data_IF_498472154843
#
_entry.id   IF_498472154843
#
_cell.length_a   1.000
_cell.length_b   1.000
_cell.length_c   1.000
_cell.angle_alpha   90.00
_cell.angle_beta   90.00
_cell.angle_gamma   90.00
#
_symmetry.space_group_name_H-M   'P 1'
#
loop_
_entity.id
_entity.type
_entity.pdbx_description
1 polymer ?
#
# COMPACT_ATOMS: atom_id res chain seq x y z
N UNK A 1 15.74 57.44 -73.86
CA UNK A 1 16.54 56.78 -74.86
C UNK A 1 16.72 57.68 -76.14
N UNK A 2 17.39 58.59 -75.92
CA UNK A 2 17.87 59.19 -77.54
C UNK A 2 18.35 58.61 -77.96
N UNK A 3 18.27 58.00 -79.54
CA UNK A 3 18.92 57.35 -80.50
C UNK A 3 20.18 58.33 -80.63
N UNK A 4 21.52 57.66 -80.93
CA UNK A 4 22.47 58.55 -80.66
C UNK A 4 22.70 58.46 -82.36
N UNK A 5 23.36 59.30 -82.61
CA UNK A 5 24.06 59.98 -83.45
C UNK A 5 24.70 58.73 -83.87
N UNK A 6 25.00 58.50 -84.93
CA UNK A 6 26.24 56.66 -85.51
C UNK A 6 27.55 57.68 -85.77
N UNK A 7 28.37 57.37 -83.94
CA UNK A 7 29.43 57.34 -83.89
C UNK A 7 30.70 56.72 -84.88
N UNK A 8 31.64 57.26 -85.40
CA UNK A 8 32.63 56.46 -85.75
C UNK A 8 33.08 55.26 -85.13
N UNK A 9 33.00 55.49 -83.75
CA UNK A 9 33.77 54.80 -82.69
C UNK A 9 32.87 53.77 -81.94
N UNK A 10 33.97 52.19 -82.31
CA UNK A 10 32.76 51.28 -81.51
C UNK A 10 32.85 51.42 -80.34
N UNK A 11 32.32 51.60 -79.39
CA UNK A 11 31.70 51.34 -78.08
C UNK A 11 31.53 50.08 -77.20
N UNK A 12 30.95 49.18 -78.00
CA UNK A 12 30.79 48.48 -77.58
C UNK A 12 32.11 47.21 -77.60
N UNK A 13 33.12 47.23 -78.52
CA UNK A 13 34.43 46.49 -78.08
C UNK A 13 35.05 47.12 -77.29
N UNK A 14 35.31 48.19 -76.68
CA UNK A 14 35.88 48.88 -75.74
C UNK A 14 35.08 48.77 -74.24
N UNK A 15 33.52 48.50 -74.04
CA UNK A 15 33.07 47.89 -72.71
C UNK A 15 32.86 46.56 -72.35
N UNK A 16 33.04 46.04 -73.37
CA UNK A 16 33.47 44.19 -73.07
C UNK A 16 34.53 44.41 -72.15
N UNK A 17 34.26 43.24 -71.03
CA UNK A 17 34.69 42.93 -70.09
C UNK A 17 36.23 41.76 -70.36
N UNK A 18 36.13 41.58 -71.44
CA UNK A 18 37.39 40.66 -72.11
C UNK A 18 37.99 41.93 -72.91
N UNK A 19 37.92 42.60 -73.13
CA UNK A 19 38.88 43.70 -73.79
C UNK A 19 40.09 44.15 -72.79
N UNK A 20 41.05 43.61 -73.81
CA UNK A 20 42.64 43.52 -74.10
C UNK A 20 43.02 44.81 -75.03
N UNK A 21 43.96 45.77 -74.18
CA UNK A 21 44.61 47.22 -74.99
C UNK A 21 45.41 46.28 -75.46
N UNK A 22 46.03 45.09 -75.24
CA UNK A 22 47.21 44.49 -76.43
C UNK A 22 47.09 44.05 -77.42
N UNK A 23 45.50 43.13 -77.54
CA UNK A 23 45.56 42.59 -78.83
C UNK A 23 44.85 43.87 -79.54
N UNK A 24 44.04 44.70 -79.02
CA UNK A 24 43.42 45.64 -79.79
C UNK A 24 44.24 46.72 -80.57
N UNK A 25 45.30 46.59 -80.13
CA UNK A 25 46.68 47.52 -80.84
C UNK A 25 47.41 46.63 -81.49
N UNK A 26 47.88 45.38 -81.19
CA UNK A 26 48.18 44.15 -82.52
C UNK A 26 46.89 44.95 -83.38
N UNK A 27 46.03 44.41 -83.05
CA UNK A 27 44.72 44.06 -84.31
C UNK A 27 44.75 45.85 -85.63
N UNK A 28 45.04 46.75 -85.18
CA UNK A 28 45.28 47.90 -85.34
C UNK A 28 46.50 48.52 -86.48
N UNK A 29 47.60 47.26 -85.74
CA UNK A 29 49.11 47.52 -86.25
C UNK A 29 48.97 46.77 -87.42
N UNK A 30 48.10 45.57 -87.44
CA UNK A 30 47.96 44.62 -88.41
C UNK A 30 47.27 45.06 -89.55
N UNK A 31 46.45 45.66 -89.20
CA UNK A 31 45.19 46.31 -90.47
C UNK A 31 45.59 47.52 -91.14
N UNK A 32 46.90 48.03 -90.26
CA UNK A 32 47.20 49.24 -91.45
C UNK A 32 48.28 48.99 -92.11
N UNK A 33 49.10 47.87 -92.05
CA UNK A 33 50.41 47.22 -92.40
C UNK A 33 50.19 46.39 -93.29
N UNK A 34 50.97 46.28 -94.62
CA UNK A 34 51.00 45.19 -95.27
C UNK A 34 52.04 44.55 -95.01
N UNK A 35 52.15 42.96 -95.22
CA UNK A 35 53.45 42.10 -94.98
C UNK A 35 54.46 42.49 -95.40
N UNK A 36 54.73 43.28 -96.70
CA UNK A 36 55.56 44.24 -97.47
C UNK A 36 55.99 45.10 -97.13
N UNK A 37 55.90 45.95 -95.91
CA UNK A 37 56.17 47.45 -95.92
C UNK A 37 57.64 47.30 -95.01
N UNK A 38 58.66 47.74 -95.39
CA UNK A 38 59.70 47.77 -94.50
C UNK A 38 60.32 49.51 -94.63
N UNK A 39 60.08 49.95 -93.78
CA UNK A 39 59.45 50.46 -92.42
C UNK A 39 58.06 50.26 -91.97
N UNK A 40 58.12 49.38 -90.71
CA UNK A 40 56.57 49.76 -90.51
C UNK A 40 56.05 50.81 -89.59
N UNK A 41 55.08 51.34 -90.44
CA UNK A 41 54.23 52.29 -90.12
C UNK A 41 53.11 52.57 -88.71
N UNK A 42 53.85 52.64 -87.83
CA UNK A 42 53.43 53.23 -86.82
C UNK A 42 52.74 54.43 -86.68
N UNK A 43 52.82 55.49 -87.26
CA UNK A 43 52.08 56.97 -87.19
C UNK A 43 50.77 56.62 -87.47
N UNK A 44 50.72 56.07 -88.52
CA UNK A 44 48.79 55.75 -88.83
C UNK A 44 48.01 55.04 -87.85
N UNK A 45 48.38 54.17 -87.21
CA UNK A 45 47.70 53.54 -85.85
C UNK A 45 47.57 54.23 -84.84
N UNK A 46 49.04 54.80 -84.57
CA UNK A 46 48.63 55.59 -83.57
C UNK A 46 48.05 56.65 -83.62
N UNK A 47 48.02 58.19 -84.75
CA UNK A 47 46.98 58.79 -84.80
C UNK A 47 45.50 58.65 -84.83
N UNK A 48 45.37 57.22 -85.57
CA UNK A 48 43.94 56.67 -85.50
C UNK A 48 43.57 56.39 -83.46
N UNK A 49 44.25 56.08 -82.36
CA UNK A 49 44.06 55.50 -81.59
C UNK A 49 43.94 56.98 -80.91
N UNK A 50 45.18 58.21 -81.06
CA UNK A 50 45.16 59.47 -80.60
C UNK A 50 43.69 60.18 -81.16
N UNK A 51 43.06 60.34 -82.24
CA UNK A 51 41.58 60.67 -82.55
C UNK A 51 40.84 60.29 -81.45
N UNK A 52 40.43 58.15 -81.34
CA UNK A 52 39.47 57.91 -81.02
C UNK A 52 39.61 58.60 -79.22
N UNK A 53 40.42 58.25 -78.84
CA UNK A 53 40.85 59.11 -77.47
C UNK A 53 40.39 60.28 -77.18
N UNK A 54 40.70 61.17 -77.92
CA UNK A 54 40.71 63.06 -78.29
C UNK A 54 38.93 62.94 -78.27
N UNK A 55 38.36 62.04 -78.76
CA UNK A 55 36.80 62.10 -79.40
C UNK A 55 36.12 61.52 -78.06
N UNK A 56 36.78 60.42 -77.46
CA UNK A 56 36.31 60.03 -76.79
C UNK A 56 36.44 61.13 -75.09
N UNK A 57 37.26 61.22 -75.14
CA UNK A 57 37.64 62.52 -74.18
C UNK A 57 36.33 63.38 -74.15
N UNK A 58 36.97 63.87 -75.18
CA UNK A 58 35.29 65.15 -75.55
C UNK A 58 33.76 64.84 -75.24
N UNK A 59 34.22 63.45 -75.97
CA UNK A 59 32.20 62.91 -75.92
C UNK A 59 32.12 62.70 -74.01
N UNK A 60 32.97 62.07 -73.37
CA UNK A 60 32.82 62.22 -72.15
C UNK A 60 32.98 63.69 -71.32
N UNK A 61 33.63 64.61 -71.83
CA UNK A 61 33.47 65.81 -71.21
C UNK A 61 32.48 66.36 -71.36
N UNK A 62 31.58 66.44 -72.77
CA UNK A 62 30.61 66.82 -72.93
C UNK A 62 29.30 66.11 -72.69
N UNK A 63 29.10 64.71 -72.37
CA UNK A 63 27.99 64.25 -71.58
C UNK A 63 28.02 64.84 -70.42
N UNK A 64 29.26 64.15 -69.39
CA UNK A 64 29.68 64.61 -67.73
C UNK A 64 29.25 66.43 -67.69
N UNK A 65 29.53 67.28 -68.38
CA UNK A 65 29.26 68.91 -68.45
C UNK A 65 27.76 68.75 -68.70
N UNK A 66 26.66 68.35 -70.01
CA UNK A 66 25.56 68.54 -69.81
C UNK A 66 24.79 67.72 -69.34
N UNK A 67 24.90 66.69 -68.35
CA UNK A 67 24.32 65.75 -67.45
C UNK A 67 25.01 65.76 -66.11
N UNK A 68 25.65 66.51 -66.13
CA UNK A 68 26.35 67.07 -64.31
C UNK A 68 25.51 67.35 -63.29
N UNK A 69 24.48 67.86 -63.81
CA UNK A 69 23.41 68.14 -63.13
C UNK A 69 22.51 66.57 -62.62
N UNK A 70 21.54 66.33 -63.71
CA UNK A 70 21.36 64.61 -63.56
C UNK A 70 22.40 63.53 -62.21
N UNK A 71 23.26 63.60 -62.98
CA UNK A 71 24.21 62.74 -62.30
C UNK A 71 24.54 62.79 -60.58
N UNK A 72 24.75 64.30 -60.21
CA UNK A 72 24.89 64.95 -58.95
C UNK A 72 23.29 64.70 -58.77
N UNK A 73 22.35 64.86 -58.77
CA UNK A 73 21.01 64.91 -58.67
C UNK A 73 20.64 63.44 -58.37
N UNK A 74 20.85 62.19 -59.00
CA UNK A 74 20.69 60.60 -59.11
C UNK A 74 21.52 60.24 -57.77
N UNK A 75 23.00 60.54 -57.80
CA UNK A 75 23.50 60.26 -56.32
C UNK A 75 22.96 60.49 -55.25
N UNK A 76 23.06 61.71 -55.31
CA UNK A 76 22.18 62.37 -54.12
C UNK A 76 20.43 62.21 -53.51
N UNK A 77 19.92 61.65 -54.43
CA UNK A 77 18.73 61.06 -54.69
C UNK A 77 18.73 59.60 -53.90
N UNK A 78 19.91 58.73 -54.48
CA UNK A 78 20.32 57.44 -54.09
C UNK A 78 21.03 57.31 -52.49
N UNK A 79 21.85 58.16 -52.41
CA UNK A 79 22.11 58.70 -50.78
C UNK A 79 20.98 58.80 -49.92
N UNK A 80 19.93 59.93 -50.31
CA UNK A 80 18.96 60.50 -49.57
C UNK A 80 18.27 58.95 -49.18
N UNK A 81 17.93 58.01 -49.72
CA UNK A 81 16.84 57.02 -50.15
C UNK A 81 17.72 55.73 -49.27
N UNK A 82 19.16 55.83 -49.87
CA UNK A 82 20.19 54.98 -48.28
C UNK A 82 19.41 55.49 -47.02
N UNK A 83 19.67 56.54 -46.71
CA UNK A 83 19.85 57.48 -45.77
C UNK A 83 18.69 56.85 -45.00
N UNK A 84 17.76 57.69 -45.47
CA UNK A 84 15.66 57.21 -45.51
C UNK A 84 15.96 55.75 -44.75
N UNK A 85 15.90 54.30 -45.92
CA UNK A 85 15.94 53.21 -45.60
C UNK A 85 16.89 52.94 -44.46
N UNK A 86 18.02 53.26 -44.20
CA UNK A 86 19.03 53.03 -42.82
C UNK A 86 18.08 53.13 -41.08
N UNK A 87 17.77 54.90 -41.80
CA UNK A 87 16.69 55.42 -40.56
C UNK A 87 15.68 54.57 -39.92
N UNK A 88 14.89 54.40 -41.22
CA UNK A 88 13.64 53.71 -40.61
C UNK A 88 14.22 51.92 -40.31
N UNK A 89 15.26 51.27 -40.67
CA UNK A 89 15.52 50.13 -40.29
C UNK A 89 15.91 50.59 -38.87
N UNK A 90 17.09 51.11 -38.64
CA UNK A 90 17.67 51.74 -37.78
C UNK A 90 16.67 51.99 -36.06
N UNK A 91 15.32 52.74 -36.97
CA UNK A 91 13.88 52.71 -35.80
C UNK A 91 13.25 51.42 -35.84
N UNK A 92 12.99 50.29 -36.47
CA UNK A 92 12.82 49.58 -36.34
C UNK A 92 13.39 48.48 -35.59
N UNK A 93 14.49 48.20 -36.02
CA UNK A 93 15.76 47.57 -34.83
C UNK A 93 15.74 47.89 -33.33
N UNK A 94 15.66 49.51 -33.35
CA UNK A 94 15.30 49.97 -31.71
C UNK A 94 14.38 49.90 -30.64
N UNK A 95 12.98 49.63 -31.70
CA UNK A 95 11.81 49.17 -31.39
C UNK A 95 11.49 47.59 -31.21
N UNK A 96 12.46 46.80 -31.52
CA UNK A 96 12.62 45.62 -31.13
C UNK A 96 13.40 45.13 -30.22
N UNK A 97 14.50 45.58 -30.15
CA UNK A 97 15.26 45.64 -29.12
C UNK A 97 14.78 46.36 -27.66
N UNK A 98 14.09 47.02 -28.07
CA UNK A 98 13.26 47.40 -26.83
C UNK A 98 12.13 46.85 -26.10
N UNK A 99 11.27 46.48 -27.07
CA UNK A 99 10.09 45.08 -27.19
C UNK A 99 10.75 44.26 -26.62
N UNK A 100 12.07 43.58 -26.98
CA UNK A 100 12.73 42.31 -26.35
C UNK A 100 13.27 42.53 -25.07
N UNK A 101 13.67 43.83 -24.81
CA UNK A 101 13.96 44.43 -23.34
C UNK A 101 12.70 44.43 -21.98
N UNK A 102 11.78 45.27 -22.97
CA UNK A 102 10.38 45.09 -22.15
C UNK A 102 10.23 43.90 -21.90
N UNK A 103 10.15 42.37 -22.50
CA UNK A 103 9.44 41.26 -22.87
C UNK A 103 10.25 40.72 -21.69
N UNK A 104 11.69 40.54 -21.81
CA UNK A 104 12.83 40.05 -20.62
C UNK A 104 12.23 40.58 -19.20
N UNK A 105 12.56 42.18 -19.00
CA UNK A 105 12.32 42.37 -17.59
C UNK A 105 10.79 42.40 -17.27
N UNK A 106 9.69 41.99 -18.24
CA UNK A 106 8.13 42.01 -17.63
C UNK A 106 7.91 40.26 -17.25
N UNK A 107 8.21 40.13 -18.39
CA UNK A 107 7.60 38.31 -18.12
C UNK A 107 9.13 37.07 -17.88
N UNK A 108 10.16 37.50 -18.37
CA UNK A 108 11.23 36.40 -18.02
C UNK A 108 11.22 36.27 -16.82
N UNK A 109 11.59 37.50 -16.60
CA UNK A 109 12.29 37.54 -15.11
C UNK A 109 10.68 37.02 -13.76
N UNK A 110 9.91 37.72 -14.35
CA UNK A 110 8.61 37.44 -13.47
C UNK A 110 8.47 35.78 -13.70
N UNK A 111 8.02 35.09 -14.45
CA UNK A 111 8.42 33.92 -14.69
C UNK A 111 9.53 33.29 -13.75
N UNK A 112 10.38 33.36 -14.27
CA UNK A 112 11.88 32.85 -13.22
C UNK A 112 11.48 32.95 -11.68
N UNK A 113 10.99 34.35 -10.84
CA UNK A 113 10.58 34.28 -9.82
C UNK A 113 9.33 33.35 -9.53
N UNK A 114 8.83 33.24 -10.50
CA UNK A 114 7.29 32.17 -10.31
C UNK A 114 7.47 31.19 -10.29
N UNK A 115 8.23 30.31 -11.01
CA UNK A 115 9.00 28.84 -11.25
C UNK A 115 9.58 28.75 -9.55
N UNK A 116 10.59 29.57 -9.34
CA UNK A 116 11.13 29.47 -7.94
C UNK A 116 10.39 29.08 -7.04
N UNK A 117 8.97 30.16 -6.90
CA UNK A 117 8.20 30.34 -5.69
C UNK A 117 7.38 28.90 -6.07
N UNK A 118 6.69 28.40 -7.09
CA UNK A 118 6.50 27.18 -7.55
C UNK A 118 7.02 25.71 -6.97
N UNK A 119 8.47 25.71 -6.76
CA UNK A 119 9.26 24.80 -6.47
C UNK A 119 9.06 24.59 -4.95
N UNK A 120 9.30 25.83 -4.60
CA UNK A 120 9.42 26.15 -3.13
C UNK A 120 7.87 26.15 -2.41
N UNK A 121 7.02 26.54 -3.20
CA UNK A 121 5.87 25.59 -2.44
C UNK A 121 5.29 24.37 -2.59
N UNK A 122 5.83 23.54 -3.74
CA UNK A 122 5.47 22.36 -4.10
C UNK A 122 6.59 20.93 -3.19
N UNK A 123 7.74 22.57 -2.71
CA UNK A 123 8.38 21.56 -1.45
C UNK A 123 7.80 21.66 -0.21
N UNK A 124 7.47 22.90 0.42
CA UNK A 124 6.22 22.91 1.38
C UNK A 124 5.31 22.32 1.15
N UNK A 125 4.54 21.88 0.36
CA UNK A 125 3.41 21.27 0.45
C UNK A 125 3.76 19.40 0.58
N UNK A 126 4.83 19.38 0.29
CA UNK A 126 5.47 18.23 0.46
C UNK A 126 5.87 17.71 1.90
N UNK A 127 6.59 19.20 2.55
CA UNK A 127 7.32 18.84 3.75
C UNK A 127 5.98 18.59 4.58
N UNK A 128 5.36 19.50 4.68
CA UNK A 128 3.70 20.14 5.78
C UNK A 128 3.19 18.06 5.59
N UNK A 129 2.93 18.03 4.49
CA UNK A 129 1.80 16.82 4.37
C UNK A 129 2.77 15.62 4.71
N UNK A 130 4.22 15.42 4.97
CA UNK A 130 4.93 14.45 5.44
C UNK A 130 4.74 14.89 6.83
N UNK A 131 4.97 16.17 7.22
CA UNK A 131 5.20 16.47 8.92
C UNK A 131 3.70 16.14 9.32
N UNK A 132 2.55 16.35 8.99
CA UNK A 132 1.24 15.60 9.21
C UNK A 132 1.27 14.32 9.32
N UNK A 133 1.65 13.90 8.64
CA UNK A 133 1.55 12.19 8.59
C UNK A 133 2.58 11.52 9.85
N UNK A 134 3.70 12.29 10.00
CA UNK A 134 4.63 11.97 11.03
C UNK A 134 3.73 12.59 12.78
N UNK A 135 3.23 13.66 12.47
CA UNK A 135 2.64 13.86 13.70
C UNK A 135 1.18 12.75 13.64
N UNK A 136 0.59 12.36 13.54
CA UNK A 136 -0.52 11.97 13.48
C UNK A 136 0.31 9.98 13.67
N UNK A 137 1.06 10.10 13.28
CA UNK A 137 1.91 8.41 13.93
C UNK A 137 2.40 8.22 15.03
N UNK A 138 2.89 9.91 15.99
CA UNK A 138 2.98 10.16 17.37
C UNK A 138 2.51 9.76 17.86
N UNK A 139 1.24 10.78 17.60
CA UNK A 139 0.12 10.83 18.39
C UNK A 139 -0.49 9.60 18.69
N UNK A 140 -0.52 8.54 17.35
CA UNK A 140 -1.45 7.20 17.72
C UNK A 140 -0.48 6.15 18.38
N UNK A 141 0.87 6.67 18.05
CA UNK A 141 1.95 6.14 19.50
C UNK A 141 1.79 6.41 20.39
N UNK A 142 1.05 7.85 21.03
CA UNK A 142 1.58 7.87 22.03
C UNK A 142 0.04 7.70 22.99
N UNK A 143 -0.87 7.72 21.96
CA UNK A 143 -1.82 6.95 22.39
C UNK A 143 -2.28 5.33 22.81
N UNK A 144 -1.37 4.70 22.00
CA UNK A 144 -0.98 3.58 22.03
C UNK A 144 -0.02 3.45 23.32
N UNK A 145 1.05 3.82 23.67
CA UNK A 145 1.45 3.85 24.91
C UNK A 145 0.58 4.32 26.65
N UNK A 146 -0.15 5.16 26.35
CA UNK A 146 -1.47 4.99 27.26
C UNK A 146 -2.16 4.09 27.55
N UNK A 147 -2.47 3.41 26.32
CA UNK A 147 -3.35 2.03 26.18
C UNK A 147 -2.57 1.03 26.72
N UNK A 148 -1.54 0.43 26.58
CA UNK A 148 -0.70 -0.07 26.93
C UNK A 148 -0.16 -0.31 28.82
N UNK A 149 0.00 1.50 29.07
CA UNK A 149 0.58 1.52 30.56
C UNK A 149 -1.10 1.04 31.62
N UNK A 150 -2.20 1.34 30.86
CA UNK A 150 -3.41 0.76 31.32
C UNK A 150 -3.55 -0.56 31.78
N UNK A 151 -3.42 -1.03 30.35
CA UNK A 151 -2.97 -3.03 30.22
C UNK A 151 -2.27 -3.41 31.86
N UNK A 152 -1.09 -2.29 31.46
CA UNK A 152 0.32 -2.99 32.66
C UNK A 152 0.42 -2.46 33.84
N UNK A 153 -1.08 -1.76 34.84
CA UNK A 153 -1.36 -1.55 35.66
C UNK A 153 -0.36 -0.20 36.39
N UNK A 154 0.45 0.59 35.14
CA UNK A 154 1.54 1.33 35.91
C UNK A 154 0.74 2.56 35.94
N UNK A 155 -0.66 3.27 36.07
CA UNK A 155 -1.27 3.96 35.99
C UNK A 155 -2.40 4.07 36.75
N UNK A 156 -2.05 3.39 38.15
CA UNK A 156 -3.01 3.41 39.34
C UNK A 156 -2.02 4.25 40.50
N UNK A 157 -1.48 5.54 40.37
CA UNK A 157 -1.06 6.38 41.34
C UNK A 157 -2.73 7.71 42.05
N UNK A 158 -3.44 7.34 41.37
CA UNK A 158 -4.49 8.27 42.02
C UNK A 158 -5.61 7.65 42.70
N UNK A 159 -6.31 7.98 43.65
CA UNK A 159 -7.64 7.34 44.23
C UNK A 159 -7.71 6.20 45.11
N UNK A 160 -7.63 6.13 45.96
CA UNK A 160 -7.62 4.71 47.16
C UNK A 160 -9.15 4.50 47.59
N UNK A 161 -9.85 4.54 46.70
CA UNK A 161 -11.39 4.68 47.45
C UNK A 161 -12.02 3.35 46.71
N UNK A 162 -11.58 2.55 45.11
CA UNK A 162 -11.94 1.81 44.51
C UNK A 162 -12.05 0.69 44.77
N UNK A 163 -12.03 -0.53 45.12
CA UNK A 163 -11.88 -1.75 45.26
C UNK A 163 -11.09 -2.16 43.56
N UNK A 164 -9.63 -2.33 42.84
CA UNK A 164 -9.31 -2.77 41.91
C UNK A 164 -10.03 -4.16 41.53
N UNK A 165 -10.95 -3.87 40.04
CA UNK A 165 -10.81 -5.47 39.50
C UNK A 165 -9.99 -5.43 38.35
N UNK A 166 -8.89 -5.87 38.51
CA UNK A 166 -7.77 -6.21 37.88
C UNK A 166 -7.88 -6.92 36.45
N UNK A 167 -9.42 -6.82 35.74
CA UNK A 167 -9.48 -7.86 34.90
C UNK A 167 -10.89 -7.49 33.97
N UNK A 168 -11.41 -6.10 33.65
CA UNK A 168 -12.68 -5.78 33.13
C UNK A 168 -11.90 -4.63 32.27
N UNK A 169 -10.92 -3.94 32.99
CA UNK A 169 -10.66 -2.53 32.15
C UNK A 169 -9.81 -3.07 31.45
N UNK A 170 -8.43 -4.01 32.03
CA UNK A 170 -7.22 -4.07 31.12
C UNK A 170 -7.84 -4.92 29.48
N UNK A 171 -9.02 -5.50 29.19
CA UNK A 171 -9.77 -6.33 28.26
C UNK A 171 -10.31 -5.31 27.17
N UNK A 172 -10.90 -4.39 27.78
CA UNK A 172 -11.31 -3.00 26.81
C UNK A 172 -9.99 -2.04 26.88
N UNK A 173 -9.29 -1.96 27.42
CA UNK A 173 -8.05 -1.03 27.28
C UNK A 173 -7.07 -2.26 25.95
N UNK A 174 -6.89 -2.91 26.13
CA UNK A 174 -6.36 -4.46 24.96
C UNK A 174 -7.21 -4.27 23.69
N UNK A 175 -8.49 -3.96 23.35
CA UNK A 175 -9.41 -3.83 22.47
C UNK A 175 -9.01 -2.60 21.85
N UNK A 176 -8.76 -1.83 22.80
CA UNK A 176 -8.56 -0.28 22.26
C UNK A 176 -7.02 0.11 21.49
N UNK A 177 -6.50 -0.58 22.35
CA UNK A 177 -4.99 -0.88 21.95
C UNK A 177 -4.79 -1.49 20.56
N UNK A 178 -5.81 -2.78 20.10
CA UNK A 178 -5.10 -3.29 19.25
C UNK A 178 -6.13 -2.80 17.72
N UNK A 179 -7.17 -1.63 17.96
CA UNK A 179 -7.92 -0.78 17.09
C UNK A 179 -6.74 0.23 16.75
N UNK A 180 -5.78 0.63 17.74
CA UNK A 180 -4.82 1.74 17.61
C UNK A 180 -3.43 0.92 17.04
N UNK A 181 -3.05 0.15 17.25
CA UNK A 181 -2.37 -1.31 16.31
C UNK A 181 -2.94 -0.90 14.63
N UNK A 182 -3.90 -1.40 14.54
CA UNK A 182 -4.39 -1.81 13.37
C UNK A 182 -4.24 -0.13 12.80
N UNK A 183 -4.51 0.91 13.20
CA UNK A 183 -4.80 2.21 12.39
C UNK A 183 -3.52 2.54 12.02
N UNK A 184 -2.33 2.51 12.83
CA UNK A 184 -0.71 2.27 12.74
C UNK A 184 -0.91 1.54 11.78
N UNK A 185 -0.73 0.23 11.45
CA UNK A 185 -0.90 -0.59 10.57
C UNK A 185 -0.74 0.17 8.95
N UNK A 186 -2.45 0.40 8.89
CA UNK A 186 -2.67 1.13 7.88
C UNK A 186 -2.59 2.37 7.02
N UNK A 187 -1.74 2.68 8.37
CA UNK A 187 -0.74 4.31 7.65
C UNK A 187 0.89 3.80 7.24
N UNK A 188 1.06 2.36 7.59
CA UNK A 188 2.11 2.11 7.54
C UNK A 188 1.81 1.12 5.79
N UNK A 189 1.07 0.90 5.68
CA UNK A 189 0.42 -0.12 4.32
C UNK A 189 0.14 1.18 3.08
N UNK A 190 -0.05 2.38 3.52
CA UNK A 190 -0.65 2.67 2.77
C UNK A 190 0.58 3.82 1.89
N UNK A 191 1.38 3.38 1.47
CA UNK A 191 2.83 3.74 0.46
C UNK A 191 2.59 4.37 -0.73
N UNK A 192 1.41 4.62 -1.35
CA UNK A 192 1.12 5.13 -2.72
C UNK A 192 1.34 6.43 -3.09
N UNK A 193 1.31 6.63 -3.87
CA UNK A 193 1.70 8.34 -4.19
C UNK A 193 0.50 9.13 -3.86
N UNK A 194 0.74 9.69 -3.39
CA UNK A 194 -0.24 11.13 -2.69
C UNK A 194 -1.20 9.78 -1.67
N UNK A 195 -0.62 9.05 -1.04
CA UNK A 195 -1.54 8.46 0.16
C UNK A 195 -0.94 9.22 1.59
N UNK A 196 -1.15 8.94 2.39
CA UNK A 196 -0.71 9.43 3.75
C UNK A 196 0.16 8.99 4.43
N UNK A 197 1.00 7.38 3.58
CA UNK A 197 2.23 7.27 4.63
C UNK A 197 3.17 7.39 3.11
N UNK A 198 3.14 8.03 2.37
CA UNK A 198 4.28 8.19 1.24
C UNK A 198 5.36 9.13 1.97
N UNK A 199 6.37 8.58 2.07
CA UNK A 199 7.76 8.35 2.76
C UNK A 199 7.93 8.68 4.13
N UNK A 200 7.12 7.95 5.28
CA UNK A 200 7.08 7.89 6.40
C UNK A 200 8.06 7.00 6.61
N UNK A 201 8.93 6.01 5.60
CA UNK A 201 10.09 4.89 6.56
C UNK A 201 11.21 5.51 6.17
N UNK A 202 10.97 6.63 5.56
CA UNK A 202 12.57 7.62 5.32
C UNK A 202 13.17 8.46 6.66
N UNK A 203 12.18 8.33 7.37
CA UNK A 203 11.63 9.46 8.80
C UNK A 203 12.35 8.39 10.01
N UNK A 204 13.32 8.68 10.35
CA UNK A 204 14.14 7.90 11.63
C UNK A 204 13.32 7.63 12.71
N UNK A 205 12.87 8.44 13.30
CA UNK A 205 11.35 8.60 14.15
C UNK A 205 10.40 7.71 14.08
N UNK A 206 10.00 7.49 12.72
CA UNK A 206 8.97 6.52 12.46
C UNK A 206 9.49 5.30 12.37
N UNK A 207 11.08 4.44 12.15
CA UNK A 207 11.64 3.36 12.10
C UNK A 207 11.80 3.39 13.81
N UNK A 208 12.00 3.98 14.53
CA UNK A 208 12.32 4.17 15.99
C UNK A 208 10.90 4.03 16.32
N UNK A 209 9.84 4.20 16.15
CA UNK A 209 8.81 4.07 16.99
C UNK A 209 7.78 2.72 16.24
N UNK A 210 8.75 2.26 15.11
CA UNK A 210 7.91 0.70 14.38
C UNK A 210 8.69 -0.03 14.78
N UNK A 211 10.18 0.07 15.07
CA UNK A 211 10.81 -1.27 15.77
C UNK A 211 10.59 -1.28 17.49
N UNK A 212 10.57 -0.08 18.47
CA UNK A 212 10.96 0.03 19.77
C UNK A 212 9.39 -0.23 20.66
N UNK A 213 8.17 0.26 19.69
CA UNK A 213 7.11 0.69 20.08
C UNK A 213 5.89 -0.82 19.58
N UNK A 214 5.94 -0.37 18.51
CA UNK A 214 4.76 -1.18 17.10
C UNK A 214 5.02 -2.59 17.61
N UNK A 215 5.91 -3.33 17.38
CA UNK A 215 6.40 -4.73 17.22
C UNK A 215 6.15 -5.01 18.50
N UNK A 216 7.03 -4.62 19.96
CA UNK A 216 6.55 -4.92 21.28
C UNK A 216 5.49 -5.03 21.54
N UNK A 217 4.87 -4.20 21.46
CA UNK A 217 3.44 -3.52 21.62
C UNK A 217 1.91 -4.63 20.97
N UNK A 218 2.53 -4.86 19.94
CA UNK A 218 1.86 -5.77 18.81
C UNK A 218 1.82 -7.51 19.46
N UNK A 219 3.00 -8.15 19.51
CA UNK A 219 3.68 -8.96 19.93
C UNK A 219 2.80 -9.10 21.48
N UNK A 220 2.82 -8.25 22.62
CA UNK A 220 1.84 -8.41 23.90
C UNK A 220 0.44 -8.32 23.89
N UNK A 221 -0.42 -7.82 23.13
CA UNK A 221 -1.57 -7.51 22.88
C UNK A 221 -2.15 -8.96 22.45
N UNK A 222 -0.86 -9.52 21.68
CA UNK A 222 -1.15 -10.96 20.67
C UNK A 222 -0.76 -12.22 21.77
N UNK A 223 0.29 -11.98 22.55
CA UNK A 223 0.33 -13.25 23.61
C UNK A 223 -0.64 -12.80 24.66
N UNK A 224 -1.35 -11.72 25.30
CA UNK A 224 -2.05 -11.59 25.81
C UNK A 224 -3.85 -12.06 25.18
N UNK A 225 -3.90 -11.66 24.10
CA UNK A 225 -5.15 -12.37 23.75
C UNK A 225 -5.08 -14.11 23.57
N UNK A 226 -4.12 -14.33 23.30
CA UNK A 226 -3.68 -15.88 23.29
C UNK A 226 -3.65 -16.69 24.66
N UNK A 227 -3.12 -15.81 25.42
CA UNK A 227 -3.02 -16.43 26.84
C UNK A 227 -4.63 -16.46 27.40
N UNK A 228 -5.23 -15.19 26.89
CA UNK A 228 -7.00 -15.01 27.90
C UNK A 228 -7.67 -16.16 26.60
N UNK A 229 -7.33 -16.92 25.88
CA UNK A 229 -8.05 -17.80 25.31
C UNK A 229 -7.95 -18.92 25.50
N UNK A 230 -6.19 -19.79 25.77
CA UNK A 230 -6.15 -20.53 26.47
C UNK A 230 -5.85 -21.08 28.08
N UNK A 231 -6.43 -20.13 28.65
CA UNK A 231 -7.28 -20.24 30.05
C UNK A 231 -8.87 -20.28 30.27
N UNK A 232 -9.13 -19.99 29.61
CA UNK A 232 -10.81 -19.66 29.65
C UNK A 232 -11.50 -21.51 29.59
N UNK A 233 -12.33 -20.86 31.25
CA UNK A 233 -12.89 -21.59 32.27
C UNK A 233 -13.98 -21.36 32.67
N UNK A 234 -15.30 -22.03 32.61
CA UNK A 234 -16.71 -21.97 32.60
C UNK A 234 -16.83 -22.92 33.63
N UNK A 235 -16.41 -22.95 34.97
CA UNK A 235 -16.79 -23.76 35.98
C UNK A 235 -18.31 -23.55 35.75
N UNK A 236 -19.27 -24.17 36.19
CA UNK A 236 -20.44 -24.19 36.75
C UNK A 236 -20.47 -24.39 38.34
N UNK A 237 -19.64 -24.00 38.87
CA UNK A 237 -19.53 -23.27 40.41
C UNK A 237 -19.38 -21.82 40.15
N UNK A 238 -18.46 -21.57 39.32
CA UNK A 238 -18.74 -19.98 39.21
C UNK A 238 -20.17 -19.29 39.24
N UNK A 239 -19.94 -17.97 40.05
CA UNK A 239 -21.27 -16.90 40.18
C UNK A 239 -21.33 -16.48 38.68
N UNK A 240 -22.43 -15.57 38.79
CA UNK A 240 -22.96 -15.22 37.50
C UNK A 240 -22.00 -14.71 37.04
N UNK A 241 -21.60 -13.58 37.68
CA UNK A 241 -20.80 -12.28 37.76
C UNK A 241 -19.27 -12.79 36.58
N UNK A 242 -18.78 -13.80 37.68
CA UNK A 242 -17.66 -14.31 36.74
C UNK A 242 -17.59 -15.10 35.57
N UNK A 243 -18.86 -15.96 35.49
CA UNK A 243 -19.21 -16.61 34.38
C UNK A 243 -19.46 -14.92 32.80
N UNK A 244 -20.23 -14.28 33.44
CA UNK A 244 -20.40 -12.88 32.56
C UNK A 244 -19.03 -12.19 32.03
N UNK A 245 -18.18 -11.92 32.86
CA UNK A 245 -16.98 -11.44 32.85
C UNK A 245 -15.65 -12.48 31.92
N UNK A 246 -15.56 -14.08 32.24
CA UNK A 246 -15.03 -14.74 31.16
C UNK A 246 -15.44 -14.56 29.78
N UNK A 247 -16.68 -14.47 29.73
CA UNK A 247 -17.79 -14.18 28.34
C UNK A 247 -17.10 -12.92 27.68
N UNK A 248 -17.08 -11.65 28.40
CA UNK A 248 -16.75 -10.70 28.13
C UNK A 248 -15.12 -10.51 27.66
N UNK A 249 -14.19 -11.32 28.60
CA UNK A 249 -12.73 -11.43 28.23
C UNK A 249 -12.29 -12.27 27.01
N UNK A 250 -13.50 -13.48 26.82
CA UNK A 250 -13.39 -14.03 25.06
C UNK A 250 -13.83 -13.69 24.59
N UNK A 251 -14.75 -12.71 24.45
CA UNK A 251 -15.22 -12.01 23.15
C UNK A 251 -14.12 -10.73 23.16
N UNK A 252 -13.69 -9.99 24.03
CA UNK A 252 -12.55 -9.36 23.50
C UNK A 252 -11.82 -10.05 22.98
N UNK A 253 -10.72 -10.83 23.67
CA UNK A 253 -9.82 -11.66 22.92
C UNK A 253 -9.93 -12.13 21.98
N UNK A 254 -10.89 -12.57 21.19
CA UNK A 254 -11.34 -12.81 19.67
C UNK A 254 -11.78 -11.76 19.06
N UNK A 255 -12.10 -10.86 19.20
CA UNK A 255 -12.16 -9.56 18.62
C UNK A 255 -10.87 -8.69 18.25
N UNK A 256 -10.03 -8.74 19.45
CA UNK A 256 -8.79 -8.80 19.53
C UNK A 256 -7.86 -9.57 18.50
N UNK A 257 -7.72 -10.72 18.22
CA UNK A 257 -7.06 -11.60 17.54
C UNK A 257 -7.50 -11.95 16.18
N UNK A 258 -8.65 -11.22 15.73
CA UNK A 258 -9.66 -11.24 14.41
C UNK A 258 -9.13 -9.61 14.09
N UNK A 259 -8.78 -8.91 14.39
CA UNK A 259 -8.27 -7.51 14.15
C UNK A 259 -6.60 -7.30 13.82
N UNK A 260 -6.01 -8.06 14.69
CA UNK A 260 -4.55 -8.30 14.53
C UNK A 260 -4.14 -9.56 13.40
N UNK A 261 -4.79 -10.46 12.88
CA UNK A 261 -5.03 -10.84 11.58
C UNK A 261 -3.81 -10.53 10.40
N UNK A 262 -2.81 -10.93 9.99
CA UNK A 262 -2.62 -10.83 8.90
C UNK A 262 -3.17 -10.73 7.81
N UNK A 263 -3.68 -9.87 7.67
CA UNK A 263 -3.90 -9.90 5.92
C UNK A 263 -3.67 -9.58 4.87
N UNK A 264 -3.92 -10.74 4.19
CA UNK A 264 -2.86 -10.62 2.53
C UNK A 264 -3.15 -9.48 1.85
N UNK A 265 -2.05 -9.04 1.17
CA UNK A 265 -2.06 -7.74 0.52
C UNK A 265 -3.20 -7.90 -1.01
N UNK A 266 -3.41 -9.15 -1.09
CA UNK A 266 -4.28 -9.43 -2.44
C UNK A 266 -5.89 -9.66 -2.19
N UNK A 267 -6.12 -9.43 -0.99
CA UNK A 267 -7.71 -9.49 -0.69
C UNK A 267 -8.28 -8.89 -1.05
N UNK A 268 -9.42 -9.25 -2.30
CA UNK A 268 -10.52 -8.74 -3.04
C UNK A 268 -11.40 -8.18 -2.15
N UNK A 269 -11.60 -9.15 -1.23
CA UNK A 269 -13.44 -8.67 -0.66
C UNK A 269 -13.23 -9.70 1.14
N UNK A 270 -14.21 -9.11 1.69
CA UNK A 270 -14.02 -9.85 3.16
C UNK A 270 -14.10 -10.74 3.63
N UNK A 271 -15.08 -11.66 2.61
CA UNK A 271 -15.62 -12.98 2.57
C UNK A 271 -14.55 -13.93 3.17
N UNK A 272 -13.03 -13.97 1.77
CA UNK A 272 -12.20 -14.80 1.77
C UNK A 272 -11.23 -14.45 3.21
N UNK A 273 -11.89 -13.48 4.25
CA UNK A 273 -10.42 -13.61 5.13
C UNK A 273 -10.84 -14.70 5.94
N UNK A 274 -9.43 -15.18 6.23
CA UNK A 274 -9.18 -16.19 6.98
C UNK A 274 -8.71 -15.85 8.54
N UNK A 275 -9.25 -15.45 9.61
CA UNK A 275 -8.16 -15.08 10.48
C UNK A 275 -7.32 -16.36 10.85
N UNK A 276 -5.92 -16.79 10.78
CA UNK A 276 -5.49 -17.46 10.98
C UNK A 276 -4.56 -17.86 12.35
N UNK A 277 -4.72 -16.34 12.82
CA UNK A 277 -3.98 -16.76 14.56
C UNK A 277 -5.17 -16.62 15.08
N UNK A 278 -6.50 -16.45 14.81
CA UNK A 278 -7.81 -16.95 15.47
C UNK A 278 -7.53 -18.10 15.38
N UNK A 279 -7.81 -18.96 14.19
CA UNK A 279 -8.02 -20.61 14.13
C UNK A 279 -6.75 -20.83 14.54
N UNK A 280 -5.67 -20.97 14.61
CA UNK A 280 -4.47 -21.77 15.16
C UNK A 280 -4.35 -21.23 16.81
N UNK A 281 -4.55 -20.53 17.20
CA UNK A 281 -5.09 -20.57 18.63
C UNK A 281 -5.89 -21.04 19.12
N UNK A 282 -7.17 -20.90 18.63
CA UNK A 282 -8.77 -22.17 18.75
C UNK A 282 -8.29 -23.45 18.76
N UNK A 283 -7.54 -23.95 17.57
CA UNK A 283 -7.05 -25.26 16.80
C UNK A 283 -6.07 -25.42 18.45
N UNK A 284 -5.10 -24.88 18.92
CA UNK A 284 -4.23 -25.47 19.65
C UNK A 284 -4.91 -25.36 20.95
N UNK A 285 -6.03 -24.19 21.51
CA UNK A 285 -6.80 -25.02 22.72
C UNK A 285 -7.20 -26.28 22.41
N UNK A 286 -7.67 -26.72 21.62
CA UNK A 286 -8.74 -27.67 21.26
C UNK A 286 -7.75 -28.91 21.54
N UNK A 287 -6.31 -28.83 20.88
CA UNK A 287 -5.63 -30.17 21.00
C UNK A 287 -5.03 -30.30 22.04
N UNK A 288 -4.78 -28.84 22.92
CA UNK A 288 -4.01 -29.27 24.36
C UNK A 288 -5.09 -29.61 25.47
N UNK A 289 -6.41 -29.20 25.04
CA UNK A 289 -7.89 -29.64 26.02
C UNK A 289 -7.63 -31.18 25.81
N UNK A 290 -7.55 -31.67 24.26
CA UNK A 290 -7.63 -33.43 24.07
C UNK A 290 -6.42 -33.84 25.08
N UNK A 291 -5.36 -33.07 24.16
CA UNK A 291 -3.94 -34.42 25.25
C UNK A 291 -4.09 -34.38 26.26
N UNK A 292 -4.24 -32.65 27.00
CA UNK A 292 -4.48 -32.94 28.77
C UNK A 292 -5.43 -33.72 28.87
N UNK A 293 -6.44 -34.00 28.57
CA UNK A 293 -7.52 -35.11 28.62
C UNK A 293 -7.31 -36.35 29.25
N UNK A 294 -6.84 -36.61 27.70
CA UNK A 294 -6.19 -37.74 27.22
C UNK A 294 -5.63 -38.62 28.57
N UNK A 295 -3.78 -37.85 28.52
CA UNK A 295 -3.11 -37.81 29.38
C UNK A 295 -4.18 -38.27 30.81
N UNK A 296 -4.79 -37.35 31.17
CA UNK A 296 -5.72 -37.75 32.83
C UNK A 296 -6.45 -38.91 32.63
N UNK A 297 -6.97 -39.32 31.49
CA UNK A 297 -8.02 -40.67 31.67
C UNK A 297 -6.97 -41.54 32.12
N UNK A 298 -5.56 -41.40 30.99
CA UNK A 298 -5.13 -43.00 30.60
C UNK A 298 -4.58 -42.70 32.34
N UNK A 299 -4.02 -42.01 32.65
CA UNK A 299 -3.35 -42.26 34.37
C UNK A 299 -4.60 -43.01 35.43
N UNK A 300 -6.06 -42.17 35.12
CA UNK A 300 -7.27 -42.70 36.13
C UNK A 300 -7.32 -43.98 35.90
N UNK A 301 -7.10 -44.57 34.20
CA UNK A 301 -7.82 -45.72 34.19
C UNK A 301 -6.40 -46.99 34.62
N UNK A 302 -5.43 -46.26 34.85
CA UNK A 302 -4.32 -47.19 35.68
C UNK A 302 -4.72 -47.26 37.09
N UNK A 303 -5.03 -46.03 37.60
CA UNK A 303 -5.37 -45.88 39.21
C UNK A 303 -6.62 -45.37 39.16
N UNK A 304 -7.66 -46.71 39.54
CA UNK A 304 -9.10 -46.07 39.37
C UNK A 304 -9.73 -45.56 40.74
N UNK A 305 -8.94 -45.40 42.17
CA UNK A 305 -10.08 -44.35 42.41
C UNK A 305 -9.83 -42.98 42.19
N UNK A 306 -8.78 -43.05 41.41
CA UNK A 306 -8.93 -40.94 41.02
C UNK A 306 -9.81 -41.20 39.55
N UNK A 307 -10.59 -41.99 39.02
CA UNK A 307 -11.17 -41.86 37.58
C UNK A 307 -12.34 -41.02 38.00
N UNK A 308 -13.25 -41.17 39.24
CA UNK A 308 -14.83 -40.23 39.53
C UNK A 308 -14.32 -38.53 39.35
N UNK A 309 -12.91 -38.25 39.40
CA UNK A 309 -12.71 -36.91 39.77
C UNK A 309 -12.18 -36.52 38.34
N UNK A 310 -11.43 -37.38 37.86
CA UNK A 310 -10.85 -37.07 36.27
C UNK A 310 -12.24 -36.97 35.49
N UNK A 311 -13.04 -38.25 35.62
CA UNK A 311 -14.42 -37.81 34.53
C UNK A 311 -14.93 -36.56 35.37
N UNK A 312 -15.41 -36.04 36.32
CA UNK A 312 -15.77 -34.69 36.54
C UNK A 312 -15.04 -33.93 35.85
N UNK A 313 -13.96 -33.90 36.11
CA UNK A 313 -12.32 -32.60 35.37
C UNK A 313 -13.10 -32.66 33.66
N UNK A 314 -12.57 -34.21 32.79
CA UNK A 314 -13.35 -34.03 31.93
C UNK A 314 -14.61 -33.35 31.07
N UNK A 315 -15.66 -33.59 31.84
CA UNK A 315 -17.02 -33.46 31.41
C UNK A 315 -16.92 -31.86 31.90
N UNK A 316 -16.49 -31.14 32.43
CA UNK A 316 -16.20 -29.48 32.97
C UNK A 316 -15.40 -28.60 31.56
N UNK A 317 -14.18 -29.99 31.16
CA UNK A 317 -13.41 -29.34 30.02
C UNK A 317 -14.38 -29.08 28.66
N UNK A 318 -15.16 -30.00 28.55
CA UNK A 318 -16.29 -30.48 27.70
C UNK A 318 -17.23 -29.17 27.41
N UNK A 319 -18.09 -28.94 28.53
CA UNK A 319 -18.75 -28.07 29.39
C UNK A 319 -17.91 -26.45 28.66
N UNK A 320 -16.95 -26.68 29.00
CA UNK A 320 -16.00 -25.11 28.66
C UNK A 320 -15.87 -24.92 26.76
N UNK A 321 -15.99 -26.18 26.22
CA UNK A 321 -15.71 -26.04 24.78
C UNK A 321 -17.03 -25.87 24.21
N UNK A 322 -18.13 -26.63 24.90
CA UNK A 322 -19.77 -26.00 24.40
C UNK A 322 -20.00 -24.34 24.66
N UNK A 323 -19.26 -24.21 25.89
CA UNK A 323 -19.75 -22.64 25.95
C UNK A 323 -18.90 -21.53 25.10
N UNK A 324 -18.15 -21.93 24.77
CA UNK A 324 -16.90 -21.25 23.78
C UNK A 324 -17.31 -21.87 22.56
N UNK A 325 -18.26 -22.78 22.01
CA UNK A 325 -19.19 -22.52 21.07
C UNK A 325 -20.26 -21.81 20.87
N UNK A 326 -21.12 -21.75 21.66
CA UNK A 326 -22.20 -20.67 22.14
C UNK A 326 -21.91 -19.06 21.71
N UNK A 327 -20.99 -19.11 22.58
CA UNK A 327 -20.25 -17.52 22.72
C UNK A 327 -19.12 -17.05 21.07
N UNK A 328 -19.04 -18.08 20.72
CA UNK A 328 -18.28 -18.19 19.24
C UNK A 328 -19.60 -17.95 17.83
N UNK A 329 -20.75 -18.52 18.30
CA UNK A 329 -21.82 -18.15 17.37
C UNK A 329 -22.59 -17.22 17.55
N UNK A 330 -22.38 -16.46 18.78
CA UNK A 330 -23.68 -14.87 19.21
C UNK A 330 -22.27 -14.02 19.01
N UNK A 331 -20.95 -13.98 18.44
CA UNK A 331 -19.95 -13.29 17.96
C UNK A 331 -20.26 -12.80 16.75
N UNK A 332 -20.64 -11.73 16.25
CA UNK A 332 -20.51 -11.54 14.86
C UNK A 332 -19.03 -10.84 14.42
N UNK A 333 -18.09 -10.83 13.30
CA UNK A 333 -16.94 -10.90 12.59
C UNK A 333 -17.18 -9.08 12.67
N UNK A 334 -16.39 -8.43 13.98
CA UNK A 334 -15.98 -6.77 13.71
C UNK A 334 -15.92 -6.53 12.51
N UNK A 335 -16.23 -5.51 12.15
CA UNK A 335 -15.91 -4.20 10.98
C UNK A 335 -14.78 -4.09 10.76
N UNK A 336 -13.19 -5.02 9.88
CA UNK A 336 -12.28 -4.30 10.38
C UNK A 336 -12.11 -3.28 9.15
N UNK A 337 -11.11 -2.71 10.06
CA UNK A 337 -10.17 -0.98 9.32
C UNK A 337 -9.78 -1.16 8.42
N UNK A 338 -9.19 -2.04 7.74
CA UNK A 338 -8.45 -2.60 6.49
C UNK A 338 -9.25 -2.42 5.39
N UNK A 339 -10.77 -2.89 5.47
CA UNK A 339 -11.60 -3.05 4.73
C UNK A 339 -11.74 -1.91 3.92
N UNK A 340 -12.36 -1.30 3.08
CA UNK A 340 -12.91 -0.25 2.40
C UNK A 340 -14.17 -0.17 3.09
N UNK A 341 -14.77 0.95 3.72
CA UNK A 341 -16.09 0.83 4.05
C UNK A 341 -16.95 0.35 3.11
N UNK A 342 -17.84 -0.85 3.16
CA UNK A 342 -19.21 -0.84 2.71
C UNK A 342 -19.97 0.51 3.04
N UNK A 343 -20.63 0.12 1.26
CA UNK A 343 -21.38 1.71 1.19
C UNK A 343 -22.86 1.38 2.31
N UNK A 344 -23.25 2.28 3.17
CA UNK A 344 -24.48 2.45 3.66
C UNK A 344 -25.32 1.21 3.96
N UNK A 345 -25.09 1.09 5.24
CA UNK A 345 -26.21 0.07 6.21
C UNK A 345 -27.73 0.69 5.96
N UNK A 346 -28.13 0.77 4.55
CA UNK A 346 -29.44 -0.08 4.39
C UNK A 346 -29.66 -0.82 2.98
N UNK A 347 -30.26 -2.17 3.47
CA UNK A 347 -30.85 -2.99 2.90
C UNK A 347 -30.16 -4.55 2.66
N UNK A 348 -29.93 -4.79 4.21
CA UNK A 348 -29.47 -6.05 4.66
C UNK A 348 -30.56 -6.51 5.50
N UNK A 349 -31.92 -6.45 5.61
CA UNK A 349 -33.00 -7.38 6.03
C UNK A 349 -33.34 -8.50 5.01
N UNK A 350 -33.15 -9.71 5.43
CA UNK A 350 -33.80 -10.71 4.80
C UNK A 350 -32.39 -11.43 3.74
N UNK A 351 -31.71 -12.76 4.56
CA UNK A 351 -30.96 -13.27 3.75
C UNK A 351 -30.15 -14.50 5.14
N UNK A 352 -30.69 -15.29 5.20
CA UNK A 352 -29.77 -16.03 6.53
C UNK A 352 -28.95 -16.54 6.36
N UNK A 353 -27.71 -16.56 6.21
CA UNK A 353 -26.15 -16.97 6.07
C UNK A 353 -26.14 -16.71 7.05
N UNK A 354 -25.79 -17.62 8.55
CA UNK A 354 -24.99 -17.46 9.58
C UNK A 354 -23.71 -17.11 9.40
N UNK A 355 -23.43 -15.94 9.63
CA UNK A 355 -21.90 -15.08 9.24
C UNK A 355 -21.40 -14.92 10.69
N UNK A 356 -21.01 -16.04 11.06
CA UNK A 356 -20.36 -16.27 12.46
C UNK A 356 -19.22 -16.39 12.42
N UNK A 357 -18.18 -15.91 13.22
CA UNK A 357 -16.95 -16.20 12.97
C UNK A 357 -16.35 -17.92 13.93
N UNK A 358 -17.45 -18.88 14.14
CA UNK A 358 -17.66 -20.08 14.17
C UNK A 358 -17.29 -21.01 12.82
N UNK A 359 -18.03 -20.82 12.06
CA UNK A 359 -18.26 -21.19 10.48
C UNK A 359 -16.75 -21.83 9.74
N UNK A 360 -15.58 -20.39 9.60
CA UNK A 360 -14.73 -20.46 9.53
C UNK A 360 -13.69 -21.49 10.58
N UNK A 361 -14.25 -21.68 11.59
CA UNK A 361 -13.31 -23.17 12.46
C UNK A 361 -14.05 -24.41 12.12
N UNK A 362 -15.28 -24.50 12.05
CA UNK A 362 -15.84 -25.74 12.13
C UNK A 362 -15.09 -26.39 10.58
N UNK A 363 -14.99 -25.26 9.70
CA UNK A 363 -14.36 -25.93 8.21
C UNK A 363 -13.12 -26.32 8.46
N UNK A 364 -12.37 -25.31 8.79
CA UNK A 364 -10.72 -25.78 9.54
C UNK A 364 -10.49 -27.10 10.09
N UNK A 365 -11.51 -27.59 10.89
CA UNK A 365 -11.49 -28.80 11.39
C UNK A 365 -12.61 -29.89 10.94
N UNK A 366 -13.03 -29.76 9.94
CA UNK A 366 -13.89 -30.86 9.48
C UNK A 366 -14.90 -31.24 9.88
N UNK A 367 -15.54 -30.14 10.89
CA UNK A 367 -16.36 -30.45 12.14
C UNK A 367 -17.82 -30.16 12.24
N UNK A 368 -18.57 -31.02 12.64
CA UNK A 368 -19.97 -30.33 12.94
C UNK A 368 -20.24 -29.22 14.14
N UNK A 369 -19.71 -30.20 14.64
CA UNK A 369 -19.71 -29.19 16.35
C UNK A 369 -18.48 -29.25 17.05
N UNK A 370 -17.66 -28.64 18.07
CA UNK A 370 -16.65 -28.51 18.76
C UNK A 370 -16.50 -29.68 19.77
N UNK A 371 -17.44 -29.84 20.88
CA UNK A 371 -17.96 -31.35 21.36
C UNK A 371 -17.71 -32.62 21.05
N UNK A 372 -18.39 -32.55 19.60
CA UNK A 372 -18.42 -33.63 18.98
C UNK A 372 -16.55 -34.22 18.47
N UNK A 373 -16.05 -32.78 18.14
CA UNK A 373 -14.56 -33.42 17.38
C UNK A 373 -14.05 -33.76 18.78
N UNK A 374 -14.34 -33.24 20.06
CA UNK A 374 -13.58 -33.45 21.13
C UNK A 374 -13.59 -34.81 21.57
N UNK A 375 -14.83 -35.64 21.68
CA UNK A 375 -14.80 -36.76 22.04
C UNK A 375 -14.58 -37.83 20.88
N UNK A 376 -15.17 -37.73 20.01
CA UNK A 376 -14.23 -38.55 19.02
C UNK A 376 -12.75 -38.60 18.58
N UNK A 377 -11.89 -37.38 18.72
CA UNK A 377 -10.62 -37.40 18.51
C UNK A 377 -10.18 -38.00 20.01
N UNK A 378 -10.65 -37.86 21.32
CA UNK A 378 -10.76 -38.07 22.29
C UNK A 378 -10.55 -39.67 22.54
N UNK A 379 -12.04 -40.20 21.73
CA UNK A 379 -11.91 -42.09 21.85
C UNK A 379 -11.14 -42.66 20.76
N UNK A 380 -10.45 -42.14 19.59
CA UNK A 380 -9.75 -42.49 19.00
C UNK A 380 -8.77 -42.96 19.42
N UNK A 381 -8.04 -41.66 20.26
CA UNK A 381 -6.58 -41.67 20.79
C UNK A 381 -6.14 -42.44 22.32
N UNK A 382 -7.61 -42.94 22.82
CA UNK A 382 -8.04 -43.38 23.89
C UNK A 382 -8.30 -44.62 23.94
N UNK A 383 -8.51 -45.87 22.17
CA UNK A 383 -8.75 -46.85 22.05
C UNK A 383 -7.14 -47.72 22.21
N UNK A 384 -6.19 -46.77 21.86
CA UNK A 384 -4.61 -47.31 21.53
C UNK A 384 -4.06 -47.35 22.92
N UNK A 385 -4.17 -46.59 23.74
CA UNK A 385 -4.20 -45.84 25.20
C UNK A 385 -4.32 -47.01 26.25
N UNK A 386 -5.69 -47.41 26.17
CA UNK A 386 -6.09 -48.68 26.64
C UNK A 386 -5.76 -50.24 26.55
N UNK A 387 -5.37 -50.26 24.86
CA UNK A 387 -4.72 -51.70 24.70
C UNK A 387 -3.55 -51.51 25.35
N UNK A 388 -2.70 -50.51 24.99
CA UNK A 388 -1.16 -50.82 25.83
C UNK A 388 -1.45 -51.14 27.55
N UNK A 389 -2.71 -50.44 28.11
CA UNK A 389 -2.63 -50.88 29.64
C UNK A 389 -3.16 -52.37 29.70
N UNK A 390 -3.58 -53.02 28.80
CA UNK A 390 -4.48 -53.89 28.80
C UNK A 390 -3.34 -55.29 28.21
N UNK A 391 -2.65 -54.85 27.02
CA UNK A 391 -0.88 -55.58 26.75
C UNK A 391 -0.10 -55.93 28.24
N UNK A 392 -0.11 -54.81 28.83
CA UNK A 392 1.57 -54.65 29.86
C UNK A 392 0.88 -55.32 30.93
N UNK A 393 -0.55 -55.76 30.89
CA UNK A 393 -1.18 -56.94 32.22
C UNK A 393 -1.07 -56.03 33.51
N UNK A 394 -1.32 -57.26 34.47
CA UNK A 394 -0.82 -57.12 36.36
C UNK A 394 -2.09 -56.33 36.88
N UNK A 395 -2.17 -55.33 37.76
CA UNK A 395 -3.39 -55.29 38.50
C UNK A 395 -4.14 -54.40 38.00
N UNK A 396 -3.79 -53.00 36.99
CA UNK A 396 -4.66 -52.42 36.45
C UNK A 396 -5.61 -52.92 35.56
N UNK A 397 -5.18 -53.84 34.82
CA UNK A 397 -5.55 -54.91 33.55
C UNK A 397 -6.59 -55.35 34.33
N UNK A 398 -6.43 -56.54 35.72
CA UNK A 398 -7.79 -57.31 36.03
C UNK A 398 -8.70 -56.71 36.66
N UNK A 399 -8.49 -55.56 37.24
CA UNK A 399 -9.38 -53.88 38.34
C UNK A 399 -10.06 -53.52 36.72
N UNK A 400 -9.84 -53.43 35.80
CA UNK A 400 -10.31 -52.35 34.38
C UNK A 400 -11.47 -53.79 33.87
N UNK A 401 -11.16 -54.94 33.61
CA UNK A 401 -11.61 -56.41 33.53
C UNK A 401 -12.81 -56.50 34.64
N UNK A 402 -12.64 -56.27 35.28
CA UNK A 402 -13.48 -56.61 37.11
C UNK A 402 -14.44 -55.41 37.06
N UNK A 403 -14.02 -54.19 36.80
CA UNK A 403 -14.84 -53.04 36.90
C UNK A 403 -15.64 -52.52 34.99
N UNK A 404 -15.62 -53.34 34.45
CA UNK A 404 -16.05 -52.77 33.28
C UNK A 404 -17.32 -52.42 33.29
N UNK A 405 -18.43 -53.09 33.77
CA UNK A 405 -19.46 -51.91 33.75
C UNK A 405 -19.98 -50.91 34.69
N UNK A 406 -19.22 -50.62 35.28
CA UNK A 406 -19.14 -49.37 35.87
C UNK A 406 -18.56 -48.42 35.26
N UNK A 407 -17.01 -49.02 34.53
CA UNK A 407 -16.77 -47.96 33.76
C UNK A 407 -17.70 -47.59 32.66
N UNK A 408 -18.37 -48.65 32.17
CA UNK A 408 -18.87 -48.32 31.05
C UNK A 408 -20.11 -47.37 31.66
N UNK A 409 -21.24 -47.23 32.56
CA UNK A 409 -22.10 -46.51 32.97
C UNK A 409 -21.08 -44.97 33.37
N UNK A 410 -20.16 -44.93 34.04
CA UNK A 410 -19.36 -43.97 34.65
C UNK A 410 -18.87 -42.90 33.08
N UNK A 411 -18.11 -44.01 32.56
CA UNK A 411 -17.76 -43.02 31.25
C UNK A 411 -18.98 -42.45 30.39
N UNK A 412 -20.25 -43.03 30.06
CA UNK A 412 -21.75 -42.78 29.68
C UNK A 412 -22.27 -41.64 30.39
N UNK A 413 -22.23 -41.80 31.55
CA UNK A 413 -22.58 -40.60 32.50
C UNK A 413 -21.78 -39.18 32.27
N UNK A 414 -20.55 -39.25 32.19
CA UNK A 414 -19.29 -38.28 31.78
C UNK A 414 -19.53 -37.56 30.50
N UNK A 415 -20.04 -38.16 29.73
CA UNK A 415 -20.77 -37.28 28.57
C UNK A 415 -21.35 -37.04 28.25
N UNK A 416 -23.03 -37.49 28.50
CA UNK A 416 -24.01 -36.90 28.87
C UNK A 416 -23.62 -35.31 29.71
N UNK A 417 -23.23 -35.85 31.01
CA UNK A 417 -23.07 -34.83 31.68
C UNK A 417 -22.01 -33.38 31.37
N UNK A 418 -21.03 -33.94 30.10
CA UNK A 418 -20.34 -32.78 29.46
C UNK A 418 -21.41 -32.15 28.77
N UNK A 419 -22.10 -33.00 27.92
CA UNK A 419 -23.19 -31.99 27.01
C UNK A 419 -23.84 -31.17 27.15
N UNK A 420 -24.13 -31.16 28.62
CA UNK A 420 -25.26 -30.24 29.48
C UNK A 420 -24.54 -28.63 29.71
N UNK A 421 -25.26 -27.66 29.43
CA UNK A 421 -24.67 -26.17 29.47
C UNK A 421 -24.76 -26.40 31.07
N UNK A 422 -23.80 -25.33 31.57
CA UNK A 422 -23.45 -25.08 33.07
C UNK A 422 -24.78 -24.29 33.50
N UNK A 423 -25.61 -24.63 34.09
CA UNK A 423 -27.19 -23.86 34.75
C UNK A 423 -27.25 -22.40 34.68
N UNK A 424 -25.82 -21.80 34.85
CA UNK A 424 -25.47 -20.30 34.68
C UNK A 424 -25.71 -19.77 33.57
N UNK A 425 -25.34 -20.34 32.15
CA UNK A 425 -26.22 -19.97 31.13
C UNK A 425 -27.56 -19.90 30.45
N UNK A 426 -28.72 -18.97 30.89
CA UNK A 426 -29.40 -18.73 29.97
C UNK A 426 -31.00 -19.57 30.70
N UNK A 427 -31.63 -18.92 31.69
CA UNK A 427 -32.57 -19.29 32.13
C UNK A 427 -33.41 -18.12 31.71
N UNK A 428 -33.26 -17.45 30.79
CA UNK A 428 -33.68 -15.70 30.32
C UNK A 428 -34.16 -15.78 28.94
N UNK A 429 -33.62 -15.92 27.61
CA UNK A 429 -34.21 -15.68 26.69
C UNK A 429 -33.94 -16.10 25.43
N UNK A 430 -33.90 -17.79 25.48
CA UNK A 430 -34.10 -18.74 24.23
C UNK A 430 -35.45 -19.69 24.96
N UNK A 431 -36.43 -19.06 24.69
CA UNK A 431 -37.77 -19.80 24.48
C UNK A 431 -37.44 -20.29 22.70
N UNK A 432 -38.02 -21.77 23.11
CA UNK A 432 -38.63 -22.24 21.96
C UNK A 432 -36.98 -22.88 20.29
N UNK A 433 -36.03 -22.75 21.06
CA UNK A 433 -35.49 -23.69 20.38
C UNK A 433 -34.11 -25.00 21.07
N UNK A 434 -35.41 -25.47 22.01
CA UNK A 434 -35.21 -27.11 22.33
C UNK A 434 -34.86 -28.17 20.97
N UNK A 435 -34.21 -27.68 19.96
CA UNK A 435 -33.92 -28.37 18.37
C UNK A 435 -32.28 -29.00 18.95
N UNK A 436 -31.66 -28.53 19.66
CA UNK A 436 -30.20 -29.28 19.66
C UNK A 436 -30.10 -29.44 20.94
N UNK A 437 -31.00 -30.82 21.60
CA UNK A 437 -30.60 -32.10 22.03
C UNK A 437 -30.11 -32.94 21.13
N UNK A 438 -28.66 -32.52 20.93
CA UNK A 438 -28.02 -33.39 19.62
C UNK A 438 -27.71 -34.83 20.27
N UNK A 439 -27.90 -36.24 19.06
CA UNK A 439 -27.83 -37.65 19.63
C UNK A 439 -26.31 -37.99 20.25
N UNK A 440 -26.60 -37.06 21.96
CA UNK A 440 -24.79 -37.78 22.35
C UNK A 440 -24.86 -39.21 22.86
N UNK A 441 -26.17 -39.46 22.86
CA UNK A 441 -26.00 -41.16 22.78
C UNK A 441 -25.00 -41.60 22.02
N UNK A 442 -24.60 -41.27 20.50
CA UNK A 442 -23.91 -41.39 19.55
C UNK A 442 -22.62 -41.03 19.99
N UNK A 443 -21.91 -40.27 20.74
CA UNK A 443 -20.76 -39.93 21.07
C UNK A 443 -20.73 -40.83 22.46
N UNK A 444 -21.43 -40.64 22.92
CA UNK A 444 -21.06 -41.52 24.61
C UNK A 444 -21.09 -43.35 24.14
N UNK A 445 -21.57 -43.75 23.13
CA UNK A 445 -21.56 -45.12 22.21
C UNK A 445 -20.42 -44.90 21.93
N UNK A 446 -20.18 -44.07 20.80
CA UNK A 446 -18.07 -43.91 20.73
C UNK A 446 -17.38 -44.20 21.51
N UNK A 447 -17.18 -43.38 22.56
CA UNK A 447 -16.65 -43.24 23.73
C UNK A 447 -16.64 -44.23 24.49
N UNK A 448 -17.42 -45.00 25.01
CA UNK A 448 -17.90 -46.48 25.47
C UNK A 448 -17.25 -47.34 24.68
N UNK A 449 -17.45 -47.63 23.51
CA UNK A 449 -16.78 -48.74 22.46
C UNK A 449 -15.33 -48.50 22.48
N UNK A 450 -14.52 -47.42 22.17
CA UNK A 450 -13.41 -47.27 22.54
C UNK A 450 -12.59 -47.62 23.23
N UNK A 451 -13.40 -48.31 24.87
CA UNK A 451 -12.82 -49.08 26.17
C UNK A 451 -13.45 -49.74 26.29
N UNK A 452 -14.84 -50.00 25.19
CA UNK A 452 -15.33 -51.77 25.98
C UNK A 452 -14.35 -53.12 24.63
N UNK A 453 -14.71 -52.18 23.40
CA UNK A 453 -13.91 -53.32 22.16
C UNK A 453 -12.18 -53.92 22.58
N UNK A 454 -11.79 -53.32 23.71
CA UNK A 454 -10.68 -53.84 23.85
C UNK A 454 -10.57 -54.31 25.24
N UNK A 455 -11.27 -54.69 25.94
CA UNK A 455 -11.71 -54.83 26.93
C UNK A 455 -12.20 -56.10 27.10
N UNK A 456 -13.41 -56.88 25.91
CA UNK A 456 -14.35 -57.71 25.12
C UNK A 456 -12.79 -58.89 24.25
N UNK A 457 -11.84 -58.12 23.98
CA UNK A 457 -10.59 -59.25 23.28
C UNK A 457 -9.59 -59.38 24.85
#
# INVERSE_FOLDING_TARGET
MAEGEPSYIDYEAFLDPDFSPASFANSLVVATNNATDTPLDLSTPLSRVLFDLQEIDTHIHTLTTKSALPLLTHTRDQTAAADHILKEAEEQVSSVTQGYQRLEKEVLRKWEAADEVRIATEKSLATVRLARAVARCLTLGRQLEGQLAEVTGRGGLADGTASPSPGRDDYRALERAASTIVSLRRMFTATGPGEEGHGLEKVKVIRTLRSELLIPAENMVKSRAQQAINRFTMSAQSGYKQAGDARARLSSATTILYLLSPIPKDLSSASDFQPELLLSTLQGYMHTAIMSSLNALSRSLSMLPTLDKTLVEISAKCQDLFALESILASLRPPSHPLFPPAPTPETQSQGGSKNNLLQPLLNALDASSLPSHFWRSLASSLTSRVQEIVNRGGVSARTLRSNRDRLKKDIKECVLRGSQLPASTDKGRMGADSGMKGNWEREAAVMVSAVASVLDR
#
